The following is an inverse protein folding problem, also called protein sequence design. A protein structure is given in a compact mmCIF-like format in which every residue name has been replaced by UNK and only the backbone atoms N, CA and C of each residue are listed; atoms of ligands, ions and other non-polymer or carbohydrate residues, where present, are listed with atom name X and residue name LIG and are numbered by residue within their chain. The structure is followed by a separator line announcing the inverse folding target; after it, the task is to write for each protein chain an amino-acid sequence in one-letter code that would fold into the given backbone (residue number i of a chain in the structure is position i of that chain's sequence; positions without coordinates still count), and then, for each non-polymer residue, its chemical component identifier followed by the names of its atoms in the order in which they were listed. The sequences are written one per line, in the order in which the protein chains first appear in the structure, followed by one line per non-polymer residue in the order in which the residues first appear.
data_IF_664894084427
#
_entry.id   IF_664894084427
#
_cell.length_a   1.000
_cell.length_b   1.000
_cell.length_c   1.000
_cell.angle_alpha   90.00
_cell.angle_beta   90.00
_cell.angle_gamma   90.00
#
_symmetry.space_group_name_H-M   'P 1'
#
loop_
_entity.id
_entity.type
_entity.pdbx_description
1 polymer ?
#
# COMPACT_ATOMS: atom_id res chain seq x y z
N UNK A 1 -2.22 -9.33 -1.27
CA UNK A 1 -3.17 -8.72 -0.52
C UNK A 1 -3.51 -10.06 0.68
N UNK A 2 -3.52 -11.57 0.08
CA UNK A 2 -3.56 -12.47 1.15
C UNK A 2 -2.14 -12.43 2.35
N UNK A 3 -0.98 -11.84 1.29
CA UNK A 3 0.31 -11.89 2.46
C UNK A 3 0.32 -10.86 3.47
N UNK A 4 0.08 -9.67 3.09
CA UNK A 4 -0.30 -8.49 3.97
C UNK A 4 -1.40 -8.80 5.29
N UNK A 5 -2.16 -9.94 4.88
CA UNK A 5 -3.53 -10.00 5.77
C UNK A 5 -2.75 -11.10 6.11
N UNK A 6 -2.18 -12.04 6.02
CA UNK A 6 -1.38 -13.60 7.04
C UNK A 6 -0.32 -12.65 7.91
N UNK A 7 0.41 -11.90 7.72
CA UNK A 7 1.59 -10.94 8.39
C UNK A 7 0.86 -10.48 9.58
N UNK A 8 -0.14 -9.36 9.31
CA UNK A 8 -1.07 -8.62 10.10
C UNK A 8 -1.91 -9.39 10.89
N UNK A 9 -2.19 -10.75 10.81
CA UNK A 9 -2.94 -12.03 11.51
C UNK A 9 -1.63 -12.50 12.48
N UNK A 10 -0.64 -12.81 11.85
CA UNK A 10 0.46 -13.00 12.78
C UNK A 10 0.72 -11.71 14.35
N UNK A 11 0.92 -10.84 13.47
CA UNK A 11 0.88 -9.67 14.48
C UNK A 11 0.06 -9.76 15.74
N UNK A 12 -1.18 -9.74 15.21
CA UNK A 12 -2.22 -9.91 16.63
C UNK A 12 -2.17 -11.54 16.82
N UNK A 13 -2.08 -12.05 16.22
CA UNK A 13 -1.91 -13.21 16.90
C UNK A 13 -0.26 -13.54 18.28
N UNK A 14 0.41 -13.03 18.14
CA UNK A 14 1.63 -12.74 18.22
C UNK A 14 1.24 -11.36 19.63
N UNK A 15 1.02 -10.44 19.54
CA UNK A 15 -0.03 -10.13 20.40
C UNK A 15 -1.04 -10.55 21.99
N UNK A 16 -1.67 -11.08 21.30
CA UNK A 16 -2.03 -11.96 21.90
C UNK A 16 -1.61 -12.98 22.77
N UNK A 17 -0.87 -13.65 22.28
CA UNK A 17 0.23 -14.32 22.77
C UNK A 17 0.62 -14.05 23.80
N UNK A 18 1.70 -12.36 23.84
CA UNK A 18 1.76 -12.06 24.99
C UNK A 18 1.25 -11.50 26.03
N UNK A 19 0.18 -10.49 25.61
CA UNK A 19 -0.41 -10.78 26.79
C UNK A 19 -0.98 -11.35 27.43
N UNK A 20 -1.30 -12.88 27.13
CA UNK A 20 -1.37 -13.79 28.02
C UNK A 20 -0.12 -14.43 28.92
N UNK A 21 1.15 -14.18 27.90
CA UNK A 21 2.19 -14.67 28.49
C UNK A 21 2.64 -13.83 30.15
N UNK A 22 2.88 -11.85 29.35
CA UNK A 22 2.06 -11.38 30.90
C UNK A 22 1.70 -11.63 31.81
N UNK A 23 0.10 -11.24 31.14
CA UNK A 23 -1.17 -11.85 32.52
C UNK A 23 -0.29 -13.34 33.27
N UNK A 24 0.52 -13.83 32.79
CA UNK A 24 0.76 -15.40 33.60
C UNK A 24 1.85 -15.20 34.74
N UNK A 25 3.00 -13.88 33.85
CA UNK A 25 3.87 -13.95 34.30
C UNK A 25 3.60 -12.81 35.57
N UNK A 26 2.54 -12.15 35.73
CA UNK A 26 1.96 -11.04 36.80
C UNK A 26 1.22 -12.13 37.71
N UNK A 27 0.68 -12.87 37.23
CA UNK A 27 -0.24 -14.00 38.48
C UNK A 27 0.70 -14.12 39.28
N UNK A 28 2.03 -15.17 39.02
CA UNK A 28 2.88 -16.02 39.18
C UNK A 28 4.00 -15.23 40.19
N UNK A 29 3.78 -13.54 40.09
CA UNK A 29 4.72 -12.86 40.67
C UNK A 29 6.32 -13.15 40.24
N UNK A 30 6.66 -13.48 38.79
CA UNK A 30 7.96 -13.60 37.97
C UNK A 30 8.45 -12.27 38.48
N UNK A 31 10.33 -12.51 38.82
CA UNK A 31 11.11 -12.01 38.72
C UNK A 31 10.92 -10.77 37.54
N UNK A 32 11.36 -8.96 37.80
CA UNK A 32 11.83 -8.50 36.87
C UNK A 32 12.29 -8.84 35.59
N UNK A 33 13.66 -9.50 35.80
CA UNK A 33 14.64 -9.76 34.83
C UNK A 33 13.54 -10.84 33.76
N UNK A 34 12.70 -11.60 34.43
CA UNK A 34 11.94 -12.86 33.48
C UNK A 34 10.60 -11.91 32.26
N UNK A 35 10.11 -10.99 33.22
CA UNK A 35 9.17 -10.22 32.48
C UNK A 35 10.03 -9.32 31.58
N UNK A 36 11.26 -8.87 31.68
CA UNK A 36 11.87 -8.12 30.59
C UNK A 36 12.52 -8.91 29.58
N UNK A 37 12.53 -9.88 30.02
CA UNK A 37 12.89 -10.34 28.74
C UNK A 37 11.92 -11.34 27.80
N UNK A 38 10.48 -11.41 28.30
CA UNK A 38 9.50 -11.37 27.96
C UNK A 38 9.07 -10.58 27.03
N UNK A 39 9.18 -9.26 27.50
CA UNK A 39 8.84 -7.89 26.52
C UNK A 39 10.00 -7.84 25.52
N UNK A 40 12.02 -8.37 25.47
CA UNK A 40 12.27 -8.21 24.79
C UNK A 40 11.77 -9.27 23.41
N UNK A 41 11.57 -10.19 23.84
CA UNK A 41 11.33 -11.67 22.96
C UNK A 41 10.39 -11.14 22.08
N UNK A 42 8.98 -10.17 22.55
CA UNK A 42 8.50 -9.72 21.93
C UNK A 42 8.22 -9.25 20.76
N UNK A 43 9.09 -8.33 21.54
CA UNK A 43 9.76 -6.65 20.47
C UNK A 43 10.45 -6.98 19.65
N UNK A 44 11.17 -8.00 19.47
CA UNK A 44 11.39 -8.38 18.20
C UNK A 44 11.09 -9.33 17.58
N UNK A 45 10.15 -9.99 17.66
CA UNK A 45 9.23 -10.72 16.95
C UNK A 45 8.47 -10.09 16.19
N UNK A 46 7.85 -8.76 17.23
CA UNK A 46 6.67 -7.98 17.05
C UNK A 46 7.60 -7.19 15.23
N UNK A 47 9.01 -6.73 15.45
CA UNK A 47 9.33 -5.71 14.96
C UNK A 47 10.11 -6.78 13.27
N UNK A 48 10.55 -7.98 13.33
CA UNK A 48 10.62 -8.62 12.62
C UNK A 48 9.10 -9.07 11.18
N UNK A 49 8.28 -8.97 11.99
CA UNK A 49 6.79 -9.11 11.32
C UNK A 49 6.09 -7.59 10.75
N UNK A 50 6.66 -6.53 11.40
CA UNK A 50 6.95 -4.91 10.99
C UNK A 50 7.69 -4.61 9.76
N UNK A 51 8.88 -4.72 9.86
CA UNK A 51 10.00 -5.12 8.74
C UNK A 51 9.57 -5.96 7.62
N UNK A 52 9.00 -7.22 7.87
CA UNK A 52 8.48 -8.06 6.54
C UNK A 52 7.18 -7.44 5.90
N UNK A 53 5.89 -6.62 6.51
CA UNK A 53 5.17 -5.91 5.73
C UNK A 53 5.99 -4.80 5.38
N UNK A 54 7.00 -3.91 5.68
CA UNK A 54 7.42 -2.86 5.00
C UNK A 54 8.19 -3.43 3.54
N UNK A 55 9.13 -4.35 3.44
CA UNK A 55 9.62 -4.86 2.50
C UNK A 55 8.24 -5.28 1.55
N UNK A 56 6.93 -5.93 1.72
CA UNK A 56 6.19 -6.39 0.59
C UNK A 56 5.36 -5.19 0.36
N UNK A 57 5.15 -4.12 1.35
CA UNK A 57 4.57 -2.85 0.55
C UNK A 57 5.47 -2.49 -0.11
N UNK A 58 6.95 -2.00 0.10
CA UNK A 58 7.99 -1.45 -0.69
C UNK A 58 7.60 -2.42 -1.95
N UNK A 59 7.97 -3.51 -2.67
CA UNK A 59 7.52 -4.13 -3.53
C UNK A 59 6.68 -4.60 -4.39
N UNK A 60 5.32 -3.84 -3.67
CA UNK A 60 4.41 -3.71 -4.40
C UNK A 60 4.21 -2.30 -4.85
N UNK A 61 4.32 -1.46 -4.36
CA UNK A 61 4.88 0.28 -4.67
C UNK A 61 5.97 0.09 -5.88
N UNK A 62 6.57 -0.08 -5.74
CA UNK A 62 8.13 -0.41 -6.86
C UNK A 62 7.22 -1.19 -7.84
N UNK A 63 6.40 -2.34 -7.83
CA UNK A 63 6.18 -2.70 -9.04
C UNK A 63 4.83 -1.91 -9.86
N UNK A 64 3.80 -1.43 -9.10
CA UNK A 64 3.06 0.11 -9.45
C UNK A 64 3.46 0.77 -10.00
N UNK A 65 4.22 1.49 -9.43
CA UNK A 65 5.65 2.33 -10.00
C UNK A 65 5.90 2.45 -11.41
N UNK A 66 6.32 1.26 -11.65
CA UNK A 66 7.30 0.73 -12.68
C UNK A 66 5.76 0.61 -13.70
N UNK A 67 4.86 0.15 -13.26
CA UNK A 67 3.74 -0.26 -14.36
C UNK A 67 3.31 0.97 -14.84
N UNK A 68 3.37 2.09 -14.52
CA UNK A 68 3.07 3.65 -14.78
C UNK A 68 4.14 4.49 -15.02
N UNK A 69 5.53 3.49 -15.45
CA UNK A 69 6.36 4.44 -15.83
C UNK A 69 6.89 5.53 -15.14
N UNK A 70 6.92 5.51 -13.30
CA UNK A 70 7.30 6.50 -13.00
C UNK A 70 8.69 6.52 -12.50
N UNK A 71 9.15 7.92 -11.60
CA UNK A 71 10.50 7.68 -10.90
C UNK A 71 10.35 7.23 -9.79
N UNK A 72 11.56 6.66 -8.95
CA UNK A 72 11.23 6.32 -7.89
C UNK A 72 12.41 6.84 -6.80
N UNK A 73 11.78 7.45 -5.86
CA UNK A 73 12.90 8.19 -5.24
C UNK A 73 14.33 7.43 -5.17
N UNK A 74 15.53 8.23 -5.19
CA UNK A 74 16.99 7.27 -4.92
C UNK A 74 17.07 7.29 -3.29
N UNK A 75 18.19 6.15 -3.81
CA UNK A 75 18.02 5.53 -2.41
C UNK A 75 19.23 5.89 -1.87
N UNK A 76 20.12 6.91 -2.30
CA UNK A 76 20.90 8.38 -1.54
C UNK A 76 20.18 9.60 -0.73
N UNK A 77 18.95 9.69 -1.55
CA UNK A 77 17.87 11.01 -0.65
C UNK A 77 17.72 10.61 0.85
N UNK A 78 18.74 10.76 1.22
CA UNK A 78 18.77 10.36 2.83
C UNK A 78 16.79 10.52 3.19
N UNK A 79 16.70 9.38 4.03
CA UNK A 79 15.44 9.11 4.83
C UNK A 79 14.34 8.80 4.02
N UNK A 80 14.43 8.29 2.83
CA UNK A 80 13.37 8.24 2.24
C UNK A 80 13.19 6.12 1.67
N UNK A 81 14.46 5.74 2.07
CA UNK A 81 14.73 4.11 2.33
C UNK A 81 15.60 3.86 3.52
N UNK A 82 15.38 2.81 3.76
CA UNK A 82 15.59 1.80 5.52
C UNK A 82 16.49 0.63 4.78
N UNK A 83 17.78 0.29 5.98
CA UNK A 83 18.00 -1.03 4.99
C UNK A 83 18.12 -2.06 6.25
N UNK A 84 17.53 -3.16 5.90
CA UNK A 84 17.48 -4.08 6.89
C UNK A 84 18.23 -5.28 6.35
N UNK A 85 19.37 -5.66 6.81
CA UNK A 85 20.29 -7.14 6.70
C UNK A 85 20.52 -6.46 5.10
N UNK A 86 20.33 -7.62 3.80
CA UNK A 86 20.30 -7.20 2.60
C UNK A 86 19.58 -7.09 1.94
N UNK A 87 18.27 -6.51 2.41
CA UNK A 87 16.69 -5.83 1.74
C UNK A 87 16.81 -4.92 2.12
N UNK A 88 16.26 -3.19 1.30
CA UNK A 88 16.14 -2.08 1.62
C UNK A 88 14.38 -2.54 1.34
N UNK A 89 13.72 -1.45 2.33
CA UNK A 89 12.56 -0.80 2.46
C UNK A 89 11.86 0.67 1.88
N UNK A 90 10.84 1.20 1.72
CA UNK A 90 10.78 2.27 1.76
C UNK A 90 10.09 2.71 3.30
N UNK A 91 10.64 3.97 3.98
CA UNK A 91 10.40 4.46 4.86
C UNK A 91 8.73 5.20 5.08
N UNK A 92 8.14 5.21 5.99
CA UNK A 92 6.74 6.00 5.87
C UNK A 92 7.19 7.05 4.84
N UNK A 93 7.58 8.02 5.13
CA UNK A 93 7.96 9.02 3.81
C UNK A 93 7.98 8.74 2.65
N UNK A 94 9.06 7.52 2.38
CA UNK A 94 9.31 7.60 0.85
C UNK A 94 7.82 6.55 0.53
N UNK A 95 6.92 5.57 1.55
CA UNK A 95 5.75 5.47 0.92
C UNK A 95 4.83 6.72 0.73
N UNK A 96 4.81 7.31 1.61
CA UNK A 96 3.84 8.43 1.23
C UNK A 96 4.20 9.40 0.13
N UNK A 97 5.09 9.41 -0.19
CA UNK A 97 5.78 10.07 -1.41
C UNK A 97 5.28 9.35 -2.82
N UNK A 98 5.79 7.87 -3.06
CA UNK A 98 5.34 7.10 -4.00
C UNK A 98 3.92 6.65 -4.24
N UNK A 99 3.33 6.95 -3.14
CA UNK A 99 1.84 6.43 -3.19
C UNK A 99 0.77 8.12 -3.87
N UNK A 100 1.51 9.14 -3.12
CA UNK A 100 1.05 10.65 -4.15
C UNK A 100 1.54 10.68 -5.44
N UNK A 101 2.47 10.32 -5.66
CA UNK A 101 3.17 10.06 -7.21
C UNK A 101 1.74 8.97 -8.14
N UNK A 102 1.90 8.17 -7.63
CA UNK A 102 1.17 7.52 -8.26
C UNK A 102 -0.40 7.69 -8.38
N UNK A 103 -0.80 8.14 -7.04
CA UNK A 103 -2.45 9.01 -7.21
C UNK A 103 -2.60 9.64 -8.52
N UNK A 104 -1.74 10.97 -8.18
CA UNK A 104 -1.17 11.93 -9.09
C UNK A 104 -1.43 11.74 -10.37
N UNK A 105 -0.44 10.46 -11.20
CA UNK A 105 -0.54 10.26 -12.00
C UNK A 105 -1.94 9.27 -12.66
N UNK A 106 -2.24 8.44 -11.83
CA UNK A 106 -3.37 7.70 -12.28
C UNK A 106 -4.78 8.33 -12.24
N UNK A 107 -4.45 9.62 -11.63
CA UNK A 107 -5.67 11.03 -12.11
C UNK A 107 -5.85 11.47 -13.65
N UNK A 108 -4.24 11.35 -13.51
CA UNK A 108 -4.15 12.64 -14.98
C UNK A 108 -4.55 11.85 -16.33
N UNK A 109 -4.28 10.58 -15.79
CA UNK A 109 -4.58 9.10 -17.05
C UNK A 109 -6.28 8.99 -17.45
N UNK A 110 -7.08 9.16 -15.47
CA UNK A 110 -7.92 9.29 -15.61
C UNK A 110 -9.11 10.28 -16.65
N UNK A 111 -8.26 11.44 -16.39
CA UNK A 111 -9.04 12.83 -16.98
C UNK A 111 -8.66 12.75 -18.22
N UNK A 112 -7.67 12.18 -18.94
CA UNK A 112 -7.53 12.22 -20.49
C UNK A 112 -8.38 11.06 -21.10
N UNK A 113 -8.72 10.02 -20.38
CA UNK A 113 -9.48 9.24 -20.63
C UNK A 113 -11.18 9.79 -21.01
N UNK A 114 -11.66 10.30 -19.74
CA UNK A 114 -13.04 11.31 -19.70
C UNK A 114 -13.19 11.72 -20.74
N UNK A 115 -11.99 12.81 -20.81
CA UNK A 115 -11.97 14.35 -22.05
C UNK A 115 -12.31 13.18 -23.21
N UNK A 116 -11.27 12.01 -23.40
CA UNK A 116 -11.15 11.35 -24.92
C UNK A 116 -13.36 11.19 -24.93
N UNK A 117 -13.58 10.39 -23.41
CA UNK A 117 -15.02 9.59 -23.79
C UNK A 117 -16.13 10.83 -24.22
N UNK A 118 -15.79 12.49 -23.80
CA UNK A 118 -16.58 13.27 -24.01
C UNK A 118 -16.66 13.60 -25.11
N UNK A 119 -15.97 13.46 -25.78
CA UNK A 119 -15.66 14.01 -27.23
C UNK A 119 -16.43 12.83 -27.80
N UNK A 120 -15.93 11.40 -27.77
CA UNK A 120 -17.29 10.31 -28.20
C UNK A 120 -18.69 10.80 -27.88
N UNK A 121 -18.60 11.03 -27.19
CA UNK A 121 -20.21 11.44 -26.65
C UNK A 121 -20.90 12.37 -27.48
N UNK A 122 -20.06 13.33 -27.91
CA UNK A 122 -20.45 14.24 -28.85
C UNK A 122 -20.80 13.85 -30.29
N UNK A 123 -20.32 13.14 -30.52
CA UNK A 123 -19.75 12.84 -31.98
C UNK A 123 -21.13 11.77 -32.16
N UNK A 124 -21.42 10.96 -31.00
CA UNK A 124 -22.73 9.78 -31.39
C UNK A 124 -23.47 10.81 -31.11
N UNK A 125 -23.92 11.95 -29.98
CA UNK A 125 -25.17 12.36 -29.87
C UNK A 125 -25.10 13.18 -31.67
N UNK A 126 -24.34 14.02 -31.99
CA UNK A 126 -24.58 14.51 -33.39
C UNK A 126 -24.99 13.10 -34.26
N UNK A 127 -24.61 12.27 -34.84
CA UNK A 127 -25.11 10.76 -35.72
C UNK A 127 -26.09 10.36 -35.47
N UNK A 128 -26.45 10.79 -33.82
CA UNK A 128 -28.06 9.91 -33.76
C UNK A 128 -29.11 11.31 -33.76
N UNK A 129 -28.48 12.49 -33.83
CA UNK A 129 -29.39 13.20 -34.28
C UNK A 129 -29.80 13.84 -35.56
N UNK A 130 -28.71 13.51 -36.44
CA UNK A 130 -28.64 13.46 -38.33
C UNK A 130 -29.53 12.40 -38.85
N UNK A 131 -29.15 10.97 -37.84
CA UNK A 131 -30.10 9.55 -38.22
C UNK A 131 -31.83 10.07 -38.15
N UNK A 132 -31.51 10.84 -36.72
CA UNK A 132 -33.27 11.29 -36.02
C UNK A 132 -33.97 12.19 -37.77
N UNK A 133 -32.99 13.25 -37.51
CA UNK A 133 -33.89 13.94 -38.55
C UNK A 133 -33.78 13.33 -40.08
N UNK A 134 -32.86 12.39 -40.83
CA UNK A 134 -33.40 11.88 -41.93
C UNK A 134 -34.43 10.52 -41.93
N UNK A 135 -34.63 10.22 -40.78
CA UNK A 135 -35.82 9.19 -41.07
C UNK A 135 -36.57 10.00 -40.86
N UNK A 136 -36.54 11.34 -40.73
CA UNK A 136 -38.01 12.03 -40.47
C UNK A 136 -38.23 12.42 -41.83
N UNK A 137 -37.41 12.75 -42.53
CA UNK A 137 -37.16 13.41 -43.87
C UNK A 137 -37.73 12.52 -44.97
N UNK A 138 -37.15 10.95 -44.90
CA UNK A 138 -37.21 10.07 -45.71
C UNK A 138 -38.69 9.56 -45.56
N UNK A 139 -39.09 9.76 -44.78
CA UNK A 139 -40.52 9.20 -44.30
C UNK A 139 -41.55 10.06 -45.67
#
# INVERSE_FOLDING_TARGET
MFELRRLNRQIESNSRDYKIAIGKAESKNTSKDEKEKLIHEFAEKRYELETEIMFFVTEQLIRKARSLLLPMPDSGEGGMWEKVNSRSYLTEAGIAKVRSTIREEEAARRKIILDWVSVGAVITGIIGAATGLLAIILK
#
